data_IF_331397413247
#
_entry.id   IF_331397413247
#
_cell.length_a   1.000
_cell.length_b   1.000
_cell.length_c   1.000
_cell.angle_alpha   90.00
_cell.angle_beta   90.00
_cell.angle_gamma   90.00
#
_symmetry.space_group_name_H-M   'P 1'
#
loop_
_entity.id
_entity.type
_entity.pdbx_description
1 polymer ?
#
# COMPACT_ATOMS: atom_id res chain seq x y z
N UNK A 1 -20.65 91.63 38.07
CA UNK A 1 -21.62 90.96 39.41
C UNK A 1 -22.51 89.57 38.86
N UNK A 2 -21.99 88.97 39.75
CA UNK A 2 -22.58 87.50 39.81
C UNK A 2 -22.37 86.42 38.61
N UNK A 3 -22.62 85.18 38.44
CA UNK A 3 -22.50 84.24 40.01
C UNK A 3 -22.52 82.91 39.64
N UNK A 4 -21.51 82.05 40.19
CA UNK A 4 -22.00 80.34 40.15
C UNK A 4 -22.88 80.24 38.96
N UNK A 5 -22.63 78.75 38.95
CA UNK A 5 -22.56 76.95 39.46
C UNK A 5 -22.36 76.34 38.15
N UNK A 6 -21.80 75.45 38.80
CA UNK A 6 -21.79 73.54 38.50
C UNK A 6 -22.56 72.91 37.56
N UNK A 7 -21.75 72.65 36.17
CA UNK A 7 -21.73 70.85 36.78
C UNK A 7 -22.95 70.19 36.59
N UNK A 8 -23.41 69.22 35.67
CA UNK A 8 -23.82 67.97 35.43
C UNK A 8 -23.12 67.01 34.47
N UNK A 9 -22.95 66.20 33.57
CA UNK A 9 -22.44 65.37 33.11
C UNK A 9 -24.13 64.22 32.87
N UNK A 10 -24.34 64.56 31.68
CA UNK A 10 -25.04 62.68 31.34
C UNK A 10 -24.80 62.66 29.77
N UNK A 11 -23.80 62.08 29.48
CA UNK A 11 -23.84 61.67 27.78
C UNK A 11 -24.56 60.06 28.16
N UNK A 12 -25.81 59.87 27.46
CA UNK A 12 -26.42 58.82 27.30
C UNK A 12 -25.74 57.98 26.36
N UNK A 13 -24.69 57.05 26.80
CA UNK A 13 -24.19 56.00 25.71
C UNK A 13 -24.72 55.01 25.38
N UNK A 14 -25.78 55.12 24.62
CA UNK A 14 -26.51 53.71 23.69
C UNK A 14 -25.56 52.99 23.94
N UNK A 15 -26.31 51.93 24.83
CA UNK A 15 -25.14 50.44 24.40
C UNK A 15 -25.50 49.82 23.72
N UNK A 16 -25.26 49.84 22.45
CA UNK A 16 -25.22 48.77 21.25
C UNK A 16 -24.54 47.35 21.81
N UNK A 17 -25.65 46.65 21.99
CA UNK A 17 -25.28 44.90 22.12
C UNK A 17 -24.68 44.56 20.81
N UNK A 18 -23.12 44.62 20.93
CA UNK A 18 -22.67 44.00 19.53
C UNK A 18 -22.82 42.39 20.70
N UNK A 19 -23.77 41.85 19.68
CA UNK A 19 -23.57 40.44 19.87
C UNK A 19 -22.70 39.39 19.24
N UNK A 20 -21.90 38.88 19.81
CA UNK A 20 -20.52 38.51 19.43
C UNK A 20 -21.57 37.10 18.32
N UNK A 21 -21.75 36.79 17.67
CA UNK A 21 -21.86 35.58 17.14
C UNK A 21 -20.14 35.21 16.84
N UNK A 22 -20.65 33.91 18.15
CA UNK A 22 -19.76 32.93 18.01
C UNK A 22 -19.77 32.12 16.84
N UNK A 23 -18.24 32.77 16.17
CA UNK A 23 -18.69 31.78 14.70
C UNK A 23 -18.05 30.64 15.19
N UNK A 24 -18.48 29.54 15.38
CA UNK A 24 -17.90 27.68 15.81
C UNK A 24 -16.26 27.93 14.98
N UNK A 25 -15.63 28.15 15.43
CA UNK A 25 -14.49 27.80 14.95
C UNK A 25 -14.65 26.55 14.43
N UNK A 26 -14.76 26.09 12.77
CA UNK A 26 -14.68 25.23 12.64
C UNK A 26 -13.14 24.57 12.34
N UNK A 27 -12.77 23.79 13.69
CA UNK A 27 -11.35 23.51 12.91
C UNK A 27 -11.13 22.87 11.98
N UNK A 28 -10.58 23.24 11.00
CA UNK A 28 -9.96 22.37 10.06
C UNK A 28 -8.86 21.19 10.59
N UNK A 29 -9.24 20.17 10.13
CA UNK A 29 -8.24 19.03 10.64
C UNK A 29 -7.29 18.72 10.13
N UNK A 30 -6.36 19.67 10.59
CA UNK A 30 -5.10 19.68 9.65
C UNK A 30 -3.83 18.82 9.91
N UNK A 31 -3.55 18.05 9.19
CA UNK A 31 -3.19 16.67 8.75
C UNK A 31 -1.99 16.71 10.48
N UNK A 32 -2.06 15.39 11.04
CA UNK A 32 -1.09 14.92 11.06
C UNK A 32 -0.09 15.22 12.60
N UNK A 33 -0.97 15.70 13.47
CA UNK A 33 -0.02 15.96 15.06
C UNK A 33 -0.96 16.06 16.26
N UNK A 34 -1.42 15.20 16.64
CA UNK A 34 -1.83 15.10 18.19
C UNK A 34 -1.47 15.64 19.19
N UNK A 35 -1.62 16.64 19.76
CA UNK A 35 -1.03 17.38 21.21
C UNK A 35 -1.66 17.95 21.53
N UNK A 36 -1.95 18.50 23.19
CA UNK A 36 -2.13 19.23 23.30
C UNK A 36 -1.09 20.56 23.94
N UNK A 37 -1.92 21.94 23.66
CA UNK A 37 -1.23 23.14 23.91
C UNK A 37 -1.72 23.53 25.32
N UNK A 38 -0.83 23.47 26.29
CA UNK A 38 -1.43 24.07 27.25
C UNK A 38 -0.84 25.88 28.00
N UNK A 39 -1.52 25.87 28.89
CA UNK A 39 -1.17 27.58 29.63
C UNK A 39 0.56 28.00 28.86
N UNK A 40 0.72 28.66 28.21
CA UNK A 40 2.37 29.34 27.64
C UNK A 40 2.56 28.43 26.28
N UNK A 41 1.65 27.68 25.76
CA UNK A 41 2.43 27.26 24.27
C UNK A 41 3.05 25.87 24.03
N UNK A 42 3.52 25.42 25.46
CA UNK A 42 3.80 23.87 25.36
C UNK A 42 2.90 23.28 24.92
N UNK A 43 3.29 22.03 24.15
CA UNK A 43 2.83 21.10 23.29
C UNK A 43 2.79 20.09 24.52
N UNK A 44 2.06 18.76 24.90
CA UNK A 44 2.06 17.79 25.20
C UNK A 44 1.75 16.60 24.15
N UNK A 45 2.66 15.80 23.71
CA UNK A 45 2.02 14.80 22.32
C UNK A 45 1.20 13.70 23.36
N UNK A 46 0.44 13.53 22.94
CA UNK A 46 -0.96 12.76 23.13
C UNK A 46 -1.08 11.65 22.10
N UNK A 47 -0.05 11.20 21.19
CA UNK A 47 -0.07 10.22 20.34
C UNK A 47 -0.48 9.03 21.20
N UNK A 48 -0.31 8.91 21.79
CA UNK A 48 -0.79 7.45 23.07
C UNK A 48 -2.23 7.65 23.30
N UNK A 49 -2.83 8.35 23.42
CA UNK A 49 -4.20 8.53 23.90
C UNK A 49 -5.34 8.60 22.97
N UNK A 50 -4.46 9.03 21.80
CA UNK A 50 -5.69 9.86 20.52
C UNK A 50 -5.51 8.21 19.42
N UNK A 51 -4.83 7.40 19.96
CA UNK A 51 -5.63 5.91 18.97
C UNK A 51 -6.87 5.47 18.88
N UNK A 52 -7.80 6.53 18.91
CA UNK A 52 -9.17 6.28 19.04
C UNK A 52 -9.62 6.68 17.12
N UNK A 53 -8.45 6.38 16.81
CA UNK A 53 -8.81 6.20 15.03
C UNK A 53 -7.84 5.04 14.86
N UNK A 54 -7.68 3.88 15.23
CA UNK A 54 -7.44 2.98 14.64
C UNK A 54 -7.89 3.02 13.11
N UNK A 55 -7.51 4.01 12.31
CA UNK A 55 -6.78 3.49 10.67
C UNK A 55 -5.81 2.09 10.67
N UNK A 56 -6.37 1.23 10.43
CA UNK A 56 -6.22 -0.25 9.70
C UNK A 56 -5.15 0.52 8.80
N UNK A 57 -3.86 0.82 9.30
CA UNK A 57 -2.71 1.81 8.28
C UNK A 57 -2.55 -0.14 7.73
N UNK A 58 -3.31 -0.32 6.86
CA UNK A 58 -3.21 -1.57 5.99
C UNK A 58 -1.67 -1.71 4.87
N UNK A 59 -0.77 -2.48 5.30
CA UNK A 59 0.55 -2.54 4.77
C UNK A 59 0.19 -2.34 3.47
N UNK A 60 0.68 -1.40 2.82
CA UNK A 60 0.49 -1.11 1.48
C UNK A 60 2.12 -1.55 0.77
N UNK A 61 1.91 -2.52 -0.24
CA UNK A 61 3.66 -2.08 -0.91
C UNK A 61 3.03 -2.13 -2.79
N UNK A 62 4.20 -1.74 -2.93
CA UNK A 62 4.09 -1.40 -4.34
C UNK A 62 5.37 -1.65 -5.57
N UNK A 63 5.37 -2.42 -6.63
CA UNK A 63 6.01 -2.68 -7.37
C UNK A 63 6.30 -1.82 -8.57
N UNK A 64 6.84 -0.94 -9.02
CA UNK A 64 7.15 -0.71 -10.60
C UNK A 64 6.61 -1.00 -11.93
N UNK A 65 5.65 -1.19 -12.73
CA UNK A 65 5.79 -1.45 -13.38
C UNK A 65 6.92 -0.87 -14.82
N UNK A 66 7.51 -2.26 -15.42
CA UNK A 66 8.54 -1.82 -16.04
C UNK A 66 8.32 -1.17 -17.57
N UNK A 67 7.13 -2.56 -17.83
CA UNK A 67 6.29 -2.38 -19.18
C UNK A 67 5.52 -3.37 -19.20
N UNK A 68 4.43 -3.34 -20.39
CA UNK A 68 3.32 -4.69 -20.49
C UNK A 68 3.18 -4.96 -21.61
N UNK A 69 3.32 -6.31 -21.12
CA UNK A 69 2.96 -7.61 -22.33
C UNK A 69 1.66 -8.24 -22.53
N UNK A 70 1.36 -7.94 -23.73
CA UNK A 70 0.04 -7.86 -23.65
C UNK A 70 -1.11 -7.16 -22.94
N UNK A 71 -0.59 -6.18 -22.60
CA UNK A 71 -2.19 -5.37 -21.40
C UNK A 71 -1.41 -5.65 -20.11
N UNK A 72 -0.39 -6.82 -19.49
CA UNK A 72 -0.34 -7.27 -18.41
C UNK A 72 0.86 -6.79 -17.48
N UNK A 73 1.09 -6.00 -16.67
CA UNK A 73 2.05 -5.68 -16.13
C UNK A 73 3.49 -6.56 -16.10
N UNK A 74 4.52 -5.99 -16.38
CA UNK A 74 5.84 -7.08 -15.88
C UNK A 74 6.38 -6.19 -15.06
N UNK A 75 6.93 -6.97 -14.00
CA UNK A 75 7.93 -6.26 -12.92
C UNK A 75 9.00 -7.00 -12.42
N UNK A 76 9.83 -6.26 -12.12
CA UNK A 76 11.33 -7.11 -11.63
C UNK A 76 10.46 -7.82 -9.98
N UNK A 77 10.79 -9.29 -9.82
CA UNK A 77 10.93 -10.40 -8.55
C UNK A 77 12.12 -10.68 -8.31
N UNK A 78 12.01 -10.56 -7.25
CA UNK A 78 13.49 -11.25 -6.93
C UNK A 78 13.57 -13.00 -5.99
N UNK A 79 14.56 -13.42 -6.54
CA UNK A 79 14.39 -14.75 -5.98
C UNK A 79 15.40 -14.99 -5.10
N UNK A 80 15.48 -16.26 -4.45
CA UNK A 80 16.47 -16.48 -3.26
C UNK A 80 17.37 -15.41 -2.58
N UNK A 81 16.56 -14.17 -2.59
CA UNK A 81 17.24 -12.81 -1.80
C UNK A 81 18.23 -12.12 -2.77
N UNK A 82 18.51 -12.86 -4.14
CA UNK A 82 19.82 -12.06 -5.28
C UNK A 82 19.60 -12.19 -6.38
N UNK A 83 18.32 -13.04 -7.05
CA UNK A 83 18.09 -13.04 -8.43
C UNK A 83 17.34 -12.39 -9.14
N UNK A 84 17.27 -11.27 -9.49
CA UNK A 84 16.49 -10.96 -10.30
C UNK A 84 15.76 -11.12 -11.85
N UNK A 85 14.48 -11.48 -11.43
CA UNK A 85 14.07 -11.78 -13.09
C UNK A 85 12.41 -10.54 -13.22
N UNK A 86 12.24 -10.58 -14.50
CA UNK A 86 10.90 -9.49 -15.27
C UNK A 86 10.20 -10.55 -15.16
N UNK A 87 9.25 -10.73 -14.57
CA UNK A 87 7.76 -11.30 -14.35
C UNK A 87 6.31 -11.01 -14.58
N UNK A 88 5.58 -11.45 -15.19
CA UNK A 88 3.89 -11.27 -15.74
C UNK A 88 3.46 -11.07 -14.16
N UNK A 89 2.70 -10.23 -13.94
CA UNK A 89 1.78 -10.52 -12.79
C UNK A 89 0.42 -11.45 -13.35
N UNK A 90 0.42 -12.41 -13.39
CA UNK A 90 -0.51 -12.84 -13.59
C UNK A 90 -2.13 -13.93 -12.77
N UNK A 91 -2.91 -12.77 -12.09
CA UNK A 91 -4.14 -13.38 -11.33
C UNK A 91 -4.74 -14.13 -11.61
N UNK A 92 -4.62 -15.17 -13.44
CA UNK A 92 -5.25 -15.98 -13.79
C UNK A 92 -4.54 -17.52 -13.26
N UNK A 93 -2.98 -17.18 -12.82
CA UNK A 93 -2.26 -18.39 -12.26
C UNK A 93 -2.42 -18.90 -10.63
N UNK A 94 -2.50 -19.86 -10.75
CA UNK A 94 -2.67 -20.06 -9.39
C UNK A 94 -1.36 -20.43 -8.50
N UNK A 95 -0.88 -20.92 -9.31
CA UNK A 95 0.33 -21.55 -9.01
C UNK A 95 2.12 -20.07 -9.71
N UNK A 96 2.98 -19.48 -9.04
CA UNK A 96 4.06 -19.41 -10.08
C UNK A 96 4.50 -19.75 -10.97
N UNK A 97 4.77 -19.49 -12.11
CA UNK A 97 5.12 -20.62 -13.01
C UNK A 97 6.68 -19.93 -13.57
N UNK A 98 8.09 -20.47 -13.38
CA UNK A 98 9.23 -19.65 -14.04
C UNK A 98 9.79 -20.40 -15.34
N UNK A 99 10.69 -20.12 -16.09
CA UNK A 99 10.88 -20.39 -17.34
C UNK A 99 12.28 -21.61 -16.78
N UNK A 100 12.10 -22.60 -18.09
CA UNK A 100 13.49 -23.55 -17.90
C UNK A 100 15.35 -22.51 -17.40
N UNK A 101 15.39 -21.10 -18.09
CA UNK A 101 16.56 -20.88 -18.53
C UNK A 101 16.61 -20.21 -16.33
N UNK A 102 15.14 -19.91 -15.92
CA UNK A 102 15.36 -19.46 -14.61
C UNK A 102 15.38 -20.84 -13.84
N UNK A 103 14.66 -21.60 -13.88
CA UNK A 103 15.66 -22.93 -13.35
C UNK A 103 16.50 -23.55 -13.35
N UNK A 104 16.99 -23.16 -14.25
CA UNK A 104 18.88 -23.92 -14.30
C UNK A 104 19.67 -22.38 -13.54
N UNK A 105 19.11 -21.54 -13.69
CA UNK A 105 19.78 -20.00 -13.11
C UNK A 105 19.89 -19.96 -11.69
N UNK A 106 18.14 -20.37 -11.02
CA UNK A 106 18.11 -20.55 -9.59
C UNK A 106 18.69 -21.94 -9.28
N UNK A 107 19.24 -23.21 -9.83
CA UNK A 107 19.39 -24.27 -9.45
C UNK A 107 17.94 -25.00 -8.90
N UNK A 108 17.03 -25.27 -9.21
CA UNK A 108 15.66 -25.26 -8.93
C UNK A 108 15.82 -27.21 -9.74
N UNK A 109 15.52 -27.62 -8.34
CA UNK A 109 15.39 -29.53 -8.84
C UNK A 109 13.86 -29.63 -9.35
N UNK A 110 13.49 -30.45 -9.85
CA UNK A 110 12.31 -30.50 -9.59
C UNK A 110 11.83 -31.69 -8.67
N UNK A 111 10.54 -31.96 -8.24
CA UNK A 111 10.43 -33.03 -7.22
C UNK A 111 9.50 -33.84 -7.58
N UNK A 112 8.56 -33.20 -8.43
CA UNK A 112 7.33 -34.47 -8.80
C UNK A 112 7.06 -33.79 -10.15
N UNK A 113 5.64 -33.78 -11.32
CA UNK A 113 4.87 -33.55 -12.21
C UNK A 113 3.75 -32.93 -11.45
N UNK A 114 3.08 -32.23 -11.93
CA UNK A 114 1.51 -31.69 -11.87
C UNK A 114 0.83 -31.84 -12.69
N UNK A 115 -0.52 -31.95 -13.07
CA UNK A 115 -0.97 -31.54 -14.11
C UNK A 115 -1.46 -30.09 -13.87
N UNK A 116 -1.96 -29.27 -14.94
CA UNK A 116 -2.46 -27.97 -14.43
C UNK A 116 -3.03 -27.45 -15.50
N UNK A 117 -4.18 -27.08 -15.35
CA UNK A 117 -5.22 -26.22 -16.82
C UNK A 117 -4.40 -24.76 -17.23
N UNK A 118 -4.32 -24.57 -19.04
CA UNK A 118 -3.71 -23.25 -19.14
C UNK A 118 -5.02 -23.01 -19.84
N UNK A 119 -5.07 -21.68 -20.07
CA UNK A 119 -5.87 -20.86 -21.07
C UNK A 119 -5.98 -22.09 -22.41
N UNK A 120 -5.41 -22.37 -22.99
CA UNK A 120 -5.23 -23.21 -24.44
C UNK A 120 -5.22 -24.64 -24.11
N UNK A 121 -5.74 -25.49 -23.02
CA UNK A 121 -5.68 -27.21 -22.59
C UNK A 121 -5.47 -27.22 -21.49
N UNK A 122 -6.31 -28.50 -21.25
CA UNK A 122 -6.72 -29.28 -19.86
C UNK A 122 -5.76 -29.90 -19.98
N UNK A 123 -4.99 -30.09 -18.27
CA UNK A 123 -4.43 -31.28 -17.87
C UNK A 123 -2.97 -31.35 -18.21
N UNK A 124 -2.31 -30.23 -18.87
CA UNK A 124 -0.57 -29.89 -19.08
C UNK A 124 0.35 -30.33 -18.27
N UNK A 125 1.15 -31.51 -18.45
CA UNK A 125 2.14 -31.89 -17.21
C UNK A 125 3.29 -30.35 -17.15
N UNK A 126 3.43 -30.42 -15.50
CA UNK A 126 4.11 -29.39 -15.37
C UNK A 126 5.41 -29.71 -14.65
N UNK A 127 6.64 -29.98 -14.95
CA UNK A 127 7.65 -30.28 -13.77
C UNK A 127 7.64 -29.30 -12.91
N UNK A 128 7.82 -29.41 -11.32
CA UNK A 128 7.28 -28.17 -9.79
C UNK A 128 8.84 -28.87 -9.22
N UNK A 129 9.24 -27.64 -8.69
CA UNK A 129 10.27 -27.54 -7.73
C UNK A 129 10.46 -26.50 -6.82
N UNK A 130 11.45 -26.29 -5.74
CA UNK A 130 11.27 -25.32 -4.65
C UNK A 130 11.98 -24.24 -5.31
N UNK A 131 11.85 -22.86 -4.79
CA UNK A 131 12.42 -22.22 -4.65
C UNK A 131 12.46 -21.54 -2.95
N UNK A 132 13.70 -21.23 -2.60
CA UNK A 132 13.44 -20.77 -1.19
C UNK A 132 13.08 -19.08 -0.61
N UNK A 133 12.44 -18.36 -1.71
CA UNK A 133 11.67 -17.16 -1.67
C UNK A 133 11.57 -16.49 -2.65
N UNK A 134 9.87 -15.94 -3.00
CA UNK A 134 10.20 -15.06 -4.52
C UNK A 134 9.57 -13.15 -3.28
N UNK A 135 10.31 -12.37 -3.56
CA UNK A 135 10.23 -11.27 -3.13
C UNK A 135 9.67 -10.22 -4.02
N UNK A 136 9.11 -9.07 -3.49
CA UNK A 136 8.08 -7.84 -4.47
C UNK A 136 8.31 -6.66 -3.52
N UNK A 137 9.39 -5.93 -3.77
CA UNK A 137 9.17 -4.43 -2.80
C UNK A 137 8.81 -5.09 -1.07
N UNK A 138 9.47 -5.61 -0.58
CA UNK A 138 9.24 -6.04 0.97
C UNK A 138 7.97 -7.15 1.17
N UNK A 139 7.33 -7.34 0.19
CA UNK A 139 6.28 -8.86 0.23
C UNK A 139 7.42 -9.73 -0.16
N UNK A 140 7.35 -10.92 0.58
CA UNK A 140 8.05 -12.17 0.58
C UNK A 140 7.20 -12.93 0.70
N UNK A 141 7.19 -14.25 -0.27
CA UNK A 141 6.96 -15.65 0.27
C UNK A 141 8.07 -16.58 0.44
N UNK A 142 7.84 -17.40 1.22
CA UNK A 142 9.15 -18.53 1.33
C UNK A 142 8.35 -19.72 0.90
N UNK A 143 9.53 -20.49 1.05
CA UNK A 143 9.78 -22.08 0.46
C UNK A 143 8.01 -22.32 -0.74
N UNK A 144 8.31 -21.38 -1.87
CA UNK A 144 7.25 -21.40 -3.07
C UNK A 144 7.39 -22.48 -3.85
N UNK A 145 6.31 -23.68 -4.39
CA UNK A 145 6.37 -24.82 -5.27
C UNK A 145 6.15 -23.54 -6.00
N UNK A 146 6.76 -23.95 -7.30
CA UNK A 146 7.24 -23.39 -8.36
C UNK A 146 6.98 -24.13 -9.78
N UNK A 147 6.16 -23.69 -10.69
CA UNK A 147 6.10 -24.90 -12.13
C UNK A 147 6.92 -24.23 -13.05
N UNK A 148 7.83 -25.44 -13.80
CA UNK A 148 8.91 -25.06 -14.90
C UNK A 148 7.99 -24.92 -16.60
N UNK A 149 8.27 -23.86 -16.80
CA UNK A 149 7.46 -23.90 -18.32
C UNK A 149 7.95 -24.80 -19.50
N UNK A 150 7.23 -24.95 -20.52
CA UNK A 150 7.51 -25.29 -21.94
C UNK A 150 8.89 -24.49 -22.24
N UNK A 151 9.17 -25.51 -23.46
CA UNK A 151 10.38 -24.68 -24.70
C UNK A 151 9.51 -23.16 -24.58
N UNK A 152 8.64 -22.95 -25.28
CA UNK A 152 8.02 -21.53 -25.77
C UNK A 152 7.50 -20.57 -24.76
N UNK A 153 7.99 -20.81 -23.54
CA UNK A 153 7.22 -19.66 -22.74
C UNK A 153 8.70 -19.09 -22.14
N UNK A 154 9.27 -17.74 -22.53
CA UNK A 154 10.53 -17.03 -22.25
C UNK A 154 10.23 -16.15 -21.20
N UNK A 155 9.25 -15.99 -20.37
CA UNK A 155 9.05 -14.91 -19.22
C UNK A 155 8.13 -16.08 -18.04
N UNK A 156 8.12 -15.79 -17.07
CA UNK A 156 7.55 -16.09 -16.25
C UNK A 156 6.12 -15.68 -15.61
N UNK A 157 5.60 -16.15 -15.28
CA UNK A 157 4.19 -15.91 -14.26
C UNK A 157 3.67 -16.29 -12.91
N UNK A 158 4.06 -14.94 -12.62
CA UNK A 158 3.79 -14.53 -10.92
C UNK A 158 2.23 -15.07 -10.51
N UNK A 159 2.34 -16.14 -9.74
CA UNK A 159 1.00 -16.37 -9.67
C UNK A 159 0.26 -16.36 -8.39
N UNK A 160 -0.69 -16.77 -7.77
CA UNK A 160 -1.64 -16.14 -6.51
C UNK A 160 -0.88 -17.16 -5.03
N UNK A 161 0.16 -18.31 -5.54
CA UNK A 161 0.91 -18.62 -4.16
C UNK A 161 1.66 -17.56 -4.17
N UNK A 162 2.06 -16.73 -4.30
CA UNK A 162 2.91 -15.05 -4.29
C UNK A 162 1.95 -14.42 -3.39
N UNK A 163 1.17 -13.82 -4.25
CA UNK A 163 -0.15 -13.00 -3.27
C UNK A 163 -1.81 -12.81 -2.94
N UNK A 164 -1.36 -14.55 -2.88
CA UNK A 164 -2.84 -15.00 -1.56
C UNK A 164 -3.11 -14.33 -1.01
N UNK A 165 -2.24 -13.88 -0.11
CA UNK A 165 -2.51 -12.86 1.30
C UNK A 165 -2.55 -11.65 1.40
N UNK A 166 -2.59 -11.21 -0.20
CA UNK A 166 -2.94 -9.72 -0.80
C UNK A 166 -3.73 -9.54 -1.13
N UNK A 167 -4.35 -8.42 -0.95
CA UNK A 167 -5.31 -7.12 -2.39
C UNK A 167 -4.71 -7.22 -3.47
N UNK A 168 -4.67 -7.37 -4.27
CA UNK A 168 -3.75 -6.80 -5.69
C UNK A 168 -4.70 -5.77 -6.01
N UNK A 169 -4.14 -4.48 -6.26
CA UNK A 169 -4.46 -3.75 -7.55
C UNK A 169 -3.61 -3.43 -8.28
N UNK A 170 -4.13 -3.50 -10.07
CA UNK A 170 -3.07 -2.98 -10.79
C UNK A 170 -3.37 -1.53 -10.97
N UNK A 171 -2.80 -0.85 -11.40
CA UNK A 171 -2.89 0.98 -11.76
C UNK A 171 -2.07 1.21 -12.94
N UNK A 172 -1.67 2.29 -13.23
CA UNK A 172 -1.46 2.76 -14.78
C UNK A 172 0.37 2.22 -14.40
N UNK A 173 0.76 2.48 -13.73
CA UNK A 173 2.37 2.67 -13.30
C UNK A 173 3.25 1.42 -12.40
N UNK A 174 2.04 1.01 -11.16
CA UNK A 174 2.16 0.27 -10.17
C UNK A 174 1.70 -0.71 -9.95
N UNK A 175 1.93 -2.30 -9.58
CA UNK A 175 0.90 -3.27 -9.00
C UNK A 175 1.04 -2.43 -7.10
N UNK A 176 -0.22 -2.85 -6.67
CA UNK A 176 -0.31 -2.33 -5.39
C UNK A 176 -0.67 -3.94 -4.71
N UNK A 177 -0.01 -4.24 -3.71
CA UNK A 177 -0.15 -5.19 -3.02
C UNK A 177 -0.67 -4.86 -1.35
N UNK A 178 -1.91 -5.15 -0.94
CA UNK A 178 -2.45 -4.47 0.33
C UNK A 178 -2.60 -5.69 1.09
N UNK A 179 -1.90 -5.38 2.68
CA UNK A 179 -2.41 -6.92 3.19
C UNK A 179 -3.87 -6.99 3.32
N UNK A 180 -4.40 -8.54 3.40
CA UNK A 180 -5.56 -8.72 4.20
C UNK A 180 -5.53 -8.75 5.55
#
# INVERSE_FOLDING_TARGET
MKRFLRVLISVTGLVSIVGVAHVPSSAIAQNGVCYMVGPGGKTIDLGSMCSGDAATNKRVFQAKIKRRAGGTPVIDVTFNGGRTFEMIVDTGASGTVITRRMASALQVVPVRTIKADTASAVGVEFPVGYVQSIGVNGVVANKVLVAIAGPEQDIGLLGHDFFGNYDVTIKRDVVQFELR
#
